data_IF_055372764658
#
_entry.id   IF_055372764658
#
_cell.length_a   1.000
_cell.length_b   1.000
_cell.length_c   1.000
_cell.angle_alpha   90.00
_cell.angle_beta   90.00
_cell.angle_gamma   90.00
#
_symmetry.space_group_name_H-M   'P 1'
#
loop_
_entity.id
_entity.type
_entity.pdbx_description
1 polymer ?
#
# COMPACT_ATOMS: atom_id res chain seq x y z
N UNK A 1 10.20 -5.65 24.92
CA UNK A 1 8.93 -5.51 23.91
C UNK A 1 10.14 -4.75 22.89
N UNK A 2 9.81 -4.94 21.78
CA UNK A 2 10.80 -3.97 20.20
C UNK A 2 9.92 -2.26 19.63
N UNK A 3 11.32 -1.87 19.81
CA UNK A 3 10.64 -1.00 19.89
C UNK A 3 9.70 -0.50 18.28
N UNK A 4 9.76 -1.19 17.36
CA UNK A 4 9.70 -1.42 16.21
C UNK A 4 8.09 -1.52 16.24
N UNK A 5 7.60 -2.64 17.20
CA UNK A 5 6.86 -3.00 17.00
C UNK A 5 5.60 -1.65 17.80
N UNK A 6 6.13 -0.74 18.25
CA UNK A 6 5.42 -0.05 18.87
C UNK A 6 4.29 0.87 17.91
N UNK A 7 4.68 0.72 16.48
CA UNK A 7 4.05 1.40 15.32
C UNK A 7 2.71 0.77 15.01
N UNK A 8 1.62 1.05 15.22
CA UNK A 8 0.05 0.22 15.15
C UNK A 8 0.07 0.02 13.97
N UNK A 9 -1.06 -0.37 13.47
CA UNK A 9 -0.91 -0.86 11.55
C UNK A 9 -2.30 0.36 11.11
N UNK A 10 -2.61 0.47 12.05
CA UNK A 10 -3.62 1.70 11.78
C UNK A 10 -2.81 2.95 11.50
N UNK A 11 -1.68 3.31 12.36
CA UNK A 11 -0.68 4.23 12.14
C UNK A 11 0.36 3.90 10.95
N UNK A 12 0.56 2.73 10.80
CA UNK A 12 1.28 2.44 9.41
C UNK A 12 0.69 2.90 8.06
N UNK A 13 -0.68 2.16 8.23
CA UNK A 13 -1.39 2.62 6.55
C UNK A 13 -1.18 3.73 7.08
N UNK A 14 -1.56 5.11 7.56
CA UNK A 14 -1.96 6.31 7.59
C UNK A 14 -0.62 6.75 7.00
N UNK A 15 1.13 6.56 7.54
CA UNK A 15 2.36 6.90 6.98
C UNK A 15 2.57 6.17 5.69
N UNK A 16 1.97 5.36 5.13
CA UNK A 16 2.18 4.78 3.59
C UNK A 16 0.93 5.20 2.88
N UNK A 17 0.16 6.12 3.14
CA UNK A 17 -0.74 6.69 2.54
C UNK A 17 -0.33 8.33 2.37
N UNK A 18 0.20 8.39 3.42
CA UNK A 18 0.83 10.15 3.03
C UNK A 18 1.80 9.94 2.31
N UNK A 19 2.67 8.99 2.41
CA UNK A 19 3.67 9.21 1.89
C UNK A 19 3.53 8.95 -0.07
N UNK A 20 2.31 7.80 -0.47
CA UNK A 20 1.78 7.77 -1.48
C UNK A 20 0.98 9.23 -2.09
N UNK A 21 0.41 9.63 -1.35
CA UNK A 21 -0.15 11.62 -1.82
C UNK A 21 1.36 11.72 -2.06
N UNK A 22 2.32 12.33 -1.52
CA UNK A 22 3.11 13.08 -1.73
C UNK A 22 4.18 13.05 -2.83
N UNK A 23 3.90 11.88 -3.01
CA UNK A 23 4.62 10.75 -4.85
C UNK A 23 3.61 11.36 -5.78
N UNK A 24 2.85 11.81 -5.27
CA UNK A 24 1.29 11.59 -6.54
C UNK A 24 0.83 10.42 -7.10
N UNK A 25 0.59 9.48 -5.83
CA UNK A 25 0.03 8.65 -6.08
C UNK A 25 -1.39 8.62 -6.65
N UNK A 26 -2.33 7.89 -7.19
CA UNK A 26 -3.14 8.62 -7.67
C UNK A 26 -3.92 6.98 -7.31
N UNK A 27 -5.71 7.55 -6.94
CA UNK A 27 -6.80 6.49 -6.78
C UNK A 27 -6.74 5.64 -6.16
N UNK A 28 -6.11 6.64 -4.62
CA UNK A 28 -5.96 5.71 -3.45
C UNK A 28 -6.54 5.29 -2.16
N UNK A 29 -6.53 3.69 -2.71
CA UNK A 29 -7.73 3.22 -1.55
C UNK A 29 -6.85 2.42 -0.37
N UNK A 30 -7.59 2.73 1.07
CA UNK A 30 -7.18 1.45 2.02
C UNK A 30 -8.29 0.92 2.12
N UNK A 31 -8.02 -0.52 1.92
CA UNK A 31 -9.02 -1.37 2.58
C UNK A 31 -8.58 -1.93 4.11
N UNK A 32 -9.62 -2.02 5.11
CA UNK A 32 -9.47 -2.74 6.18
C UNK A 32 -9.71 -4.01 6.09
N UNK A 33 -8.83 -4.93 6.21
CA UNK A 33 -9.15 -6.50 6.03
C UNK A 33 -8.88 -7.25 7.19
N UNK A 34 -9.21 -6.86 8.22
CA UNK A 34 -8.52 -7.29 9.48
C UNK A 34 -10.04 -8.47 9.23
N UNK A 35 -10.79 -8.20 8.94
CA UNK A 35 -11.98 -9.80 9.59
C UNK A 35 -12.13 -10.49 8.29
N UNK A 36 -11.06 -10.38 6.84
CA UNK A 36 -11.55 -11.31 6.22
C UNK A 36 -9.96 -12.17 5.91
N UNK A 37 -9.38 -11.53 6.21
CA UNK A 37 -7.83 -12.51 6.48
C UNK A 37 -6.83 -12.12 7.56
N UNK A 38 -6.23 -13.11 8.01
CA UNK A 38 -5.53 -13.38 9.38
C UNK A 38 -3.53 -12.78 8.78
N UNK A 39 -3.30 -12.76 7.11
CA UNK A 39 -2.35 -12.24 6.79
C UNK A 39 -1.67 -10.97 6.87
N UNK A 40 -2.74 -9.89 6.97
CA UNK A 40 -2.30 -8.59 6.95
C UNK A 40 -3.88 -8.21 7.38
N UNK A 41 -3.58 -7.29 8.17
CA UNK A 41 -4.61 -6.01 8.68
C UNK A 41 -5.15 -4.97 7.74
N UNK A 42 -4.52 -4.52 6.93
CA UNK A 42 -4.63 -3.44 5.80
C UNK A 42 -4.07 -3.53 4.66
N UNK A 43 -4.58 -3.35 3.64
CA UNK A 43 -4.32 -2.80 1.77
C UNK A 43 -4.33 -1.75 1.36
N UNK A 44 -3.65 -1.28 0.85
CA UNK A 44 -3.48 0.00 0.24
C UNK A 44 -3.09 -0.60 -1.33
N UNK A 45 -4.17 0.69 -1.72
CA UNK A 45 -4.08 -0.22 -3.31
C UNK A 45 -3.85 2.01 -4.47
N UNK A 46 -2.78 1.88 -4.90
CA UNK A 46 -2.67 3.12 -5.43
C UNK A 46 -2.11 2.81 -6.93
N UNK A 47 -2.61 3.64 -8.15
CA UNK A 47 -2.41 3.79 -9.22
C UNK A 47 -0.94 5.05 -9.59
N UNK A 48 -0.17 4.48 -10.31
CA UNK A 48 1.32 5.23 -10.80
C UNK A 48 0.28 5.33 -12.01
N UNK A 49 1.27 6.44 -13.10
CA UNK A 49 0.82 7.41 -14.08
C UNK A 49 1.46 6.01 -15.30
N UNK A 50 2.87 5.81 -15.26
CA UNK A 50 3.64 4.74 -15.81
C UNK A 50 4.52 3.46 -14.81
N UNK A 51 5.07 3.25 -15.44
CA UNK A 51 5.57 1.87 -14.58
C UNK A 51 6.76 2.36 -14.03
N UNK A 52 7.24 3.68 -14.38
CA UNK A 52 8.48 4.27 -13.63
C UNK A 52 8.05 5.13 -12.48
N UNK A 53 6.45 5.44 -12.27
CA UNK A 53 5.69 6.11 -11.38
C UNK A 53 5.54 4.83 -10.45
N UNK A 54 4.76 4.02 -10.89
CA UNK A 54 5.14 2.52 -9.58
C UNK A 54 6.17 2.62 -9.19
N UNK A 55 7.10 2.53 -9.73
CA UNK A 55 8.67 1.97 -8.85
C UNK A 55 8.57 3.41 -8.41
N UNK A 56 8.44 4.44 -8.34
CA UNK A 56 8.64 5.46 -7.71
C UNK A 56 7.96 5.42 -6.75
N UNK A 57 6.37 4.98 -6.62
CA UNK A 57 5.34 4.99 -5.30
C UNK A 57 6.17 4.01 -4.71
N UNK A 58 6.82 2.87 -4.96
CA UNK A 58 7.31 2.05 -4.02
C UNK A 58 8.56 2.43 -3.33
N UNK A 59 9.57 2.93 -3.94
CA UNK A 59 10.22 3.50 -3.40
C UNK A 59 10.17 4.30 -2.69
N UNK A 60 9.28 5.16 -2.67
CA UNK A 60 8.93 6.47 -1.76
C UNK A 60 8.49 5.70 -0.58
N UNK A 61 7.36 4.99 -0.47
CA UNK A 61 7.02 3.98 0.66
C UNK A 61 7.84 3.47 1.57
N UNK A 62 8.97 2.71 0.55
CA UNK A 62 10.17 2.19 1.45
C UNK A 62 11.29 3.31 2.39
N UNK A 63 11.64 4.23 1.59
CA UNK A 63 12.06 5.28 1.89
C UNK A 63 11.53 6.16 3.33
N UNK A 64 10.40 6.27 3.15
CA UNK A 64 9.18 6.82 4.67
C UNK A 64 9.62 6.17 5.52
N UNK A 65 9.35 4.92 5.05
CA UNK A 65 9.03 4.23 6.28
C UNK A 65 9.82 3.44 6.93
N UNK A 66 11.54 3.53 6.21
CA UNK A 66 12.93 3.15 6.85
C UNK A 66 12.83 4.79 7.54
N UNK A 67 12.45 5.43 7.43
CA UNK A 67 12.86 7.14 8.35
C UNK A 67 12.02 6.41 9.81
N UNK A 68 11.00 5.63 9.78
CA UNK A 68 10.41 5.31 11.04
C UNK A 68 10.42 4.21 11.55
N UNK A 69 11.76 3.43 10.91
CA UNK A 69 12.63 2.04 11.96
C UNK A 69 11.64 1.09 11.01
N UNK A 70 10.58 1.01 10.01
CA UNK A 70 10.01 -0.06 9.44
C UNK A 70 10.18 -0.20 7.66
N UNK A 71 11.16 -1.58 7.80
CA UNK A 71 11.44 -2.39 6.73
C UNK A 71 10.24 -2.88 6.16
N UNK A 72 10.43 -2.75 4.63
CA UNK A 72 9.16 -4.13 4.15
C UNK A 72 9.92 -5.36 4.28
N UNK A 73 8.92 -6.06 4.23
CA UNK A 73 9.45 -7.66 4.14
C UNK A 73 10.06 -8.11 3.30
N UNK A 74 9.27 -7.55 2.48
CA UNK A 74 9.51 -8.02 0.75
C UNK A 74 8.82 -7.14 -0.48
N UNK A 75 9.04 -6.80 -1.64
CA UNK A 75 8.81 -6.48 -2.57
C UNK A 75 8.60 -7.28 -3.78
N UNK A 76 7.86 -7.18 -4.42
CA UNK A 76 7.68 -7.70 -5.62
C UNK A 76 7.40 -7.38 -6.64
N UNK A 77 7.62 -7.37 -8.03
CA UNK A 77 7.19 -7.06 -9.46
C UNK A 77 7.71 -6.07 -10.15
N UNK A 78 9.16 -5.58 -9.22
CA UNK A 78 9.58 -4.67 -9.71
C UNK A 78 10.06 -4.60 -10.80
N UNK A 79 10.75 -5.73 -11.09
CA UNK A 79 11.42 -5.84 -12.93
C UNK A 79 10.39 -4.94 -13.81
N UNK A 80 9.25 -5.18 -13.78
CA UNK A 80 8.03 -5.09 -14.97
C UNK A 80 7.56 -3.42 -14.53
N UNK A 81 7.41 -3.35 -13.34
CA UNK A 81 7.08 -1.79 -12.91
C UNK A 81 5.07 -1.86 -13.32
N UNK A 82 4.36 -3.07 -13.73
CA UNK A 82 2.92 -2.92 -14.15
C UNK A 82 2.22 -2.93 -12.55
N UNK A 83 2.81 -3.61 -11.69
CA UNK A 83 2.16 -4.00 -10.23
C UNK A 83 3.61 -4.36 -9.73
N UNK A 84 3.49 -3.58 -8.53
CA UNK A 84 4.38 -3.82 -7.58
C UNK A 84 3.75 -3.68 -5.54
N UNK A 85 4.19 -5.37 -5.33
CA UNK A 85 3.69 -5.05 -4.51
C UNK A 85 4.65 -4.86 -3.46
N UNK A 86 4.32 -4.31 -1.80
CA UNK A 86 5.40 -3.52 -1.18
C UNK A 86 5.02 -4.17 0.06
N UNK A 87 5.34 -5.63 1.07
CA UNK A 87 4.61 -5.95 2.25
C UNK A 87 5.62 -5.33 3.00
N UNK A 88 4.90 -4.97 3.98
CA UNK A 88 5.22 -4.79 5.72
C UNK A 88 4.47 -5.64 6.46
N UNK A 89 3.99 -6.42 6.56
CA UNK A 89 3.59 -7.09 7.30
C UNK A 89 1.93 -7.10 7.79
N UNK A 90 1.86 -5.65 8.20
CA UNK A 90 0.43 -5.34 8.84
C UNK A 90 -0.31 -4.53 7.90
N UNK A 91 0.74 -4.42 6.95
CA UNK A 91 0.34 -3.21 5.57
C UNK A 91 1.10 -3.82 4.21
N UNK A 92 0.12 -4.30 3.31
CA UNK A 92 0.29 -4.59 1.75
C UNK A 92 -0.06 -3.31 1.30
N UNK A 93 1.09 -3.16 0.44
CA UNK A 93 0.72 -1.86 -0.82
C UNK A 93 0.46 -2.22 -2.09
N UNK A 94 -0.26 -2.48 -2.53
CA UNK A 94 -0.47 -2.66 -4.22
C UNK A 94 -0.32 -1.67 -4.90
N UNK A 95 0.72 -1.58 -6.23
CA UNK A 95 1.05 0.09 -6.49
C UNK A 95 1.02 -0.85 -7.75
N UNK A 96 0.20 -0.46 -8.97
CA UNK A 96 -0.46 -0.88 -10.17
C UNK A 96 -0.79 0.35 -11.42
N UNK A 97 -0.10 0.30 -12.53
CA UNK A 97 -0.86 1.09 -13.66
C UNK A 97 -2.24 0.79 -13.46
N UNK A 98 -3.01 2.01 -14.05
CA UNK A 98 -4.27 1.98 -13.75
C UNK A 98 -5.06 0.53 -15.06
N UNK A 99 -4.56 0.50 -16.35
CA UNK A 99 -4.93 -0.85 -16.66
C UNK A 99 -4.98 -2.05 -16.05
N UNK A 100 -3.88 -2.24 -15.28
CA UNK A 100 -3.32 -3.69 -14.91
C UNK A 100 -4.29 -3.52 -13.39
N UNK A 101 -4.72 -2.55 -12.78
CA UNK A 101 -5.52 -2.19 -11.56
C UNK A 101 -7.21 -2.16 -12.33
N UNK A 102 -7.62 -2.26 -13.62
CA UNK A 102 -8.38 -2.49 -13.58
C UNK A 102 -8.88 -3.97 -14.27
N UNK A 103 -7.75 -4.61 -14.28
CA UNK A 103 -7.95 -6.03 -14.65
C UNK A 103 -8.37 -6.78 -13.74
N UNK A 104 -7.60 -6.73 -12.97
CA UNK A 104 -7.11 -7.33 -11.72
C UNK A 104 -7.99 -6.88 -10.38
N UNK A 105 -8.37 -5.96 -10.46
CA UNK A 105 -9.58 -5.39 -10.10
C UNK A 105 -9.64 -6.18 -7.48
N UNK A 106 -8.52 -6.13 -7.57
CA UNK A 106 -8.65 -5.82 -5.88
C UNK A 106 -9.40 -5.82 -4.96
N UNK A 107 -9.76 -4.48 -5.56
CA UNK A 107 -10.58 -3.70 -4.84
C UNK A 107 -12.18 -4.37 -4.46
N UNK A 108 -12.59 -4.86 -6.11
CA UNK A 108 -13.35 -5.07 -6.03
C UNK A 108 -13.65 -7.18 -5.00
N UNK A 109 -12.59 -7.48 -5.16
CA UNK A 109 -12.00 -8.67 -4.35
C UNK A 109 -11.99 -8.80 -2.90
N UNK A 110 -11.52 -7.92 -2.46
CA UNK A 110 -11.32 -7.44 -0.96
C UNK A 110 -12.29 -7.07 -0.39
N UNK A 111 -13.10 -5.41 -1.24
CA UNK A 111 -13.50 -4.79 -0.69
C UNK A 111 -14.95 -4.80 -0.39
N UNK A 112 -15.76 -5.75 -0.85
CA UNK A 112 -16.95 -5.68 -0.29
C UNK A 112 -16.85 -6.17 1.29
N UNK A 113 -16.66 -6.77 1.87
CA UNK A 113 -16.35 -7.15 3.51
C UNK A 113 -15.64 -6.41 4.11
N UNK A 114 -14.89 -5.27 3.13
CA UNK A 114 -13.38 -4.58 3.75
C UNK A 114 -13.92 -3.27 3.41
N UNK A 115 -14.37 -2.58 4.84
CA UNK A 115 -14.70 -1.38 4.27
C UNK A 115 -13.84 -0.40 4.59
N UNK A 116 -13.89 0.68 3.06
CA UNK A 116 -12.76 1.30 3.20
C UNK A 116 -13.01 2.54 4.25
N UNK A 117 -11.64 3.05 4.75
CA UNK A 117 -11.75 4.04 5.93
C UNK A 117 -11.99 5.20 4.56
N UNK A 118 -12.48 6.17 5.52
CA UNK A 118 -12.80 7.21 4.84
C UNK A 118 -10.74 7.89 4.98
N UNK A 119 -10.36 8.33 3.91
CA UNK A 119 -9.08 8.25 4.67
C UNK A 119 -8.93 9.99 3.59
N UNK A 120 -8.45 11.05 4.23
CA UNK A 120 -8.58 12.40 4.18
C UNK A 120 -7.99 12.63 3.15
N UNK A 121 -9.11 13.27 2.22
CA UNK A 121 -8.60 14.42 1.04
C UNK A 121 -7.47 14.58 0.16
N UNK A 122 -6.99 13.52 -0.61
CA UNK A 122 -5.55 14.07 -0.94
C UNK A 122 -5.40 14.92 -1.64
#
# INVERSE_FOLDING_TARGET
MKPGSLMQPKKMQQEIHRALVDAKGQDIKVLDVRKITDFTDYMIIASGTSSRHVQTLADKICVHMKTLGRMPVGREGEAVGDWVLVDFGDVIAHLMRPPVRDLYNLEKLWGDGARVEAVAKQ
#
